data_IF_184007274797
#
_entry.id   IF_184007274797
#
_cell.length_a   1.000
_cell.length_b   1.000
_cell.length_c   1.000
_cell.angle_alpha   90.00
_cell.angle_beta   90.00
_cell.angle_gamma   90.00
#
_symmetry.space_group_name_H-M   'P 1'
#
loop_
_entity.id
_entity.type
_entity.pdbx_description
1 polymer ?
#
# COMPACT_ATOMS: atom_id res chain seq x y z
N UNK A 1 8.76 18.98 21.32
CA UNK A 1 7.27 17.57 21.38
C UNK A 1 7.53 17.16 22.33
N UNK A 2 6.10 16.83 22.97
CA UNK A 2 6.40 15.96 24.26
C UNK A 2 6.05 14.54 23.90
N UNK A 3 6.88 13.77 23.60
CA UNK A 3 6.46 12.43 24.25
C UNK A 3 5.35 12.20 24.78
N UNK A 4 4.17 11.59 24.27
CA UNK A 4 2.68 11.40 24.91
C UNK A 4 3.58 9.88 25.75
N UNK A 5 2.73 9.68 27.20
CA UNK A 5 3.20 8.41 28.01
C UNK A 5 2.51 7.29 27.08
N UNK A 6 3.33 6.18 26.86
CA UNK A 6 3.28 4.86 26.35
C UNK A 6 1.26 4.72 26.58
N UNK A 7 0.48 4.05 25.79
CA UNK A 7 -0.60 3.25 26.12
C UNK A 7 -0.34 2.36 27.65
N UNK A 8 -1.76 1.74 28.21
CA UNK A 8 -1.12 0.92 29.06
C UNK A 8 -0.53 -0.54 29.06
N UNK A 9 -0.53 -0.96 27.41
CA UNK A 9 -0.04 -1.90 27.21
C UNK A 9 1.45 -2.07 26.72
N UNK A 10 1.83 -0.78 27.17
CA UNK A 10 3.27 -0.34 26.99
C UNK A 10 4.35 -0.75 25.89
N UNK A 11 3.00 -0.79 24.23
CA UNK A 11 3.36 -0.80 23.06
C UNK A 11 3.27 0.74 22.18
N UNK A 12 4.12 1.46 21.82
CA UNK A 12 4.03 2.85 21.04
C UNK A 12 3.11 2.58 19.51
N UNK A 13 2.69 3.28 19.52
CA UNK A 13 1.68 2.86 18.00
C UNK A 13 1.74 4.01 16.83
N UNK A 14 2.50 4.31 15.88
CA UNK A 14 2.67 5.51 15.35
C UNK A 14 2.02 5.35 14.01
N UNK A 15 0.63 6.16 13.88
CA UNK A 15 0.19 5.92 12.71
C UNK A 15 1.33 6.69 11.48
N UNK A 16 1.19 6.53 10.09
CA UNK A 16 2.17 7.09 8.88
C UNK A 16 0.91 7.12 7.56
N UNK A 17 0.41 8.20 7.57
CA UNK A 17 -0.49 9.21 6.59
C UNK A 17 0.41 9.90 5.59
N UNK A 18 0.15 9.52 4.13
CA UNK A 18 0.58 10.25 2.76
C UNK A 18 -0.27 10.64 2.08
N UNK A 19 -0.08 12.02 1.94
CA UNK A 19 -1.10 12.84 1.01
C UNK A 19 -0.22 13.43 0.37
N UNK A 20 -1.24 14.26 -0.69
CA UNK A 20 -1.39 15.03 -1.54
C UNK A 20 -2.54 15.97 -1.89
N UNK A 21 -2.97 16.99 -1.71
CA UNK A 21 -3.94 17.34 -2.14
C UNK A 21 -5.51 17.41 -2.14
N UNK A 22 -5.64 16.58 -1.17
CA UNK A 22 -6.72 16.17 -0.30
C UNK A 22 -7.42 15.96 0.95
N UNK A 23 -7.09 17.74 1.49
CA UNK A 23 -7.50 17.69 2.40
C UNK A 23 -9.19 17.14 3.17
N UNK A 24 -9.73 16.91 2.40
CA UNK A 24 -10.91 16.36 2.83
C UNK A 24 -10.82 14.71 3.06
N UNK A 25 -10.45 14.03 1.94
CA UNK A 25 -10.11 12.52 2.27
C UNK A 25 -9.17 12.66 3.57
N UNK A 26 -8.33 13.42 3.77
CA UNK A 26 -7.37 13.58 5.07
C UNK A 26 -8.10 13.40 6.18
N UNK A 27 -8.87 14.95 6.29
CA UNK A 27 -9.83 14.93 7.54
C UNK A 27 -10.38 13.50 7.57
N UNK A 28 -11.19 13.22 7.10
CA UNK A 28 -11.85 11.75 7.10
C UNK A 28 -10.78 10.64 7.53
N UNK A 29 -9.66 10.32 6.98
CA UNK A 29 -8.64 9.19 7.58
C UNK A 29 -8.76 9.63 9.31
N UNK A 30 -7.88 11.22 9.55
CA UNK A 30 -8.05 11.37 10.60
C UNK A 30 -8.99 11.27 11.92
N UNK A 31 -9.94 11.30 11.56
CA UNK A 31 -11.20 11.28 12.25
C UNK A 31 -11.34 10.02 12.66
N UNK A 32 -11.04 8.78 11.70
CA UNK A 32 -11.56 7.40 11.71
C UNK A 32 -9.79 7.00 12.69
N UNK A 33 -8.93 7.68 12.61
CA UNK A 33 -8.47 7.28 13.69
C UNK A 33 -8.11 7.95 15.26
N UNK A 34 -9.22 8.72 15.14
CA UNK A 34 -9.10 9.51 16.28
C UNK A 34 -10.10 8.68 17.38
N UNK A 35 -10.98 7.95 16.79
CA UNK A 35 -12.10 7.32 17.56
C UNK A 35 -11.48 5.60 17.80
N UNK A 36 -10.55 5.38 17.17
CA UNK A 36 -9.93 4.12 17.51
C UNK A 36 -10.30 3.54 19.06
N UNK A 37 -10.92 2.68 19.39
CA UNK A 37 -10.93 2.11 20.85
C UNK A 37 -9.30 1.59 21.69
N UNK A 38 -8.45 1.21 20.82
CA UNK A 38 -7.16 1.38 20.80
C UNK A 38 -6.30 2.39 20.17
N UNK A 39 -6.08 3.40 20.97
CA UNK A 39 -5.71 4.89 20.56
C UNK A 39 -4.55 5.18 19.38
N UNK A 40 -3.96 5.37 18.72
CA UNK A 40 -2.66 5.90 17.89
C UNK A 40 -2.12 6.88 19.13
N UNK A 41 -0.45 6.18 19.01
CA UNK A 41 0.23 6.88 20.07
C UNK A 41 0.42 8.58 19.72
N UNK A 42 0.47 8.47 18.29
CA UNK A 42 0.95 9.64 17.21
C UNK A 42 0.60 9.52 16.06
N UNK A 43 0.65 10.40 15.40
CA UNK A 43 0.41 10.09 13.77
C UNK A 43 1.14 11.23 13.02
N UNK A 44 2.06 10.58 11.96
CA UNK A 44 2.82 11.07 11.16
C UNK A 44 2.15 11.17 10.10
N UNK A 45 2.25 12.66 9.39
CA UNK A 45 1.26 13.01 8.60
C UNK A 45 2.87 13.22 7.55
N UNK A 46 2.86 12.67 5.96
CA UNK A 46 4.04 13.12 5.26
C UNK A 46 3.03 13.95 3.73
N UNK A 47 3.05 15.37 3.83
CA UNK A 47 2.28 16.09 2.59
C UNK A 47 3.19 16.16 1.52
N UNK A 48 2.92 16.00 0.28
CA UNK A 48 3.85 15.88 -1.25
C UNK A 48 2.96 16.92 -1.61
N UNK A 49 2.35 17.59 -1.54
CA UNK A 49 1.49 19.29 -1.98
C UNK A 49 2.30 20.69 -0.95
N UNK A 50 3.14 21.09 -1.60
CA UNK A 50 3.86 21.96 -0.98
C UNK A 50 3.03 23.27 -1.23
N UNK A 51 2.48 23.20 -2.74
CA UNK A 51 1.51 23.86 -3.40
C UNK A 51 -0.04 24.42 -2.19
N UNK A 52 -0.37 23.39 -1.79
CA UNK A 52 -1.30 23.17 -0.95
C UNK A 52 -1.52 22.58 0.19
N UNK A 53 -0.45 23.24 1.19
CA UNK A 53 -0.21 22.05 2.13
C UNK A 53 -1.64 22.02 3.36
N UNK A 54 -1.80 20.75 3.62
CA UNK A 54 -2.73 20.68 4.26
C UNK A 54 -2.59 20.28 5.93
N UNK A 55 -1.73 21.36 6.81
CA UNK A 55 -1.44 21.50 7.62
C UNK A 55 -2.46 21.90 8.50
N UNK A 56 -3.38 22.84 8.59
CA UNK A 56 -4.61 22.84 9.39
C UNK A 56 -5.26 21.94 9.72
N UNK A 57 -5.46 20.95 8.38
CA UNK A 57 -6.52 19.84 8.68
C UNK A 57 -5.59 18.91 9.86
N UNK A 58 -4.32 18.68 9.47
CA UNK A 58 -3.38 17.97 10.59
C UNK A 58 -3.36 18.44 12.20
N UNK A 59 -3.67 19.67 11.90
CA UNK A 59 -3.32 20.64 13.50
C UNK A 59 -4.76 20.69 14.26
N UNK A 60 -5.70 20.62 13.51
CA UNK A 60 -7.56 20.10 14.05
C UNK A 60 -8.01 19.09 14.16
N UNK A 61 -6.90 17.90 13.89
CA UNK A 61 -7.66 16.15 14.41
C UNK A 61 -7.47 16.04 15.58
N UNK A 62 -6.81 16.75 16.29
CA UNK A 62 -6.91 16.43 17.76
C UNK A 62 -5.98 15.17 18.58
N UNK A 63 -5.25 15.03 17.30
CA UNK A 63 -4.19 13.84 17.88
C UNK A 63 -2.69 14.19 17.78
N UNK A 64 -2.12 13.66 18.75
CA UNK A 64 -0.46 14.06 18.62
C UNK A 64 -0.03 14.05 17.16
N UNK A 65 0.46 14.72 17.01
CA UNK A 65 0.51 14.72 15.51
C UNK A 65 2.49 15.08 14.98
N UNK A 66 2.94 14.80 14.02
CA UNK A 66 3.84 15.11 13.49
C UNK A 66 3.64 15.17 12.14
N UNK A 67 4.10 16.65 11.62
CA UNK A 67 3.41 17.41 10.04
C UNK A 67 4.78 17.02 8.95
N UNK A 68 4.61 16.54 8.16
CA UNK A 68 6.10 17.03 7.10
C UNK A 68 5.77 17.73 5.78
N UNK A 69 5.84 18.64 5.65
CA UNK A 69 5.78 19.30 4.13
C UNK A 69 6.99 18.72 3.15
N UNK A 70 7.12 18.13 2.91
CA UNK A 70 8.00 18.07 1.54
C UNK A 70 7.92 19.00 0.27
N UNK A 71 9.04 19.80 0.24
CA UNK A 71 9.28 20.09 -0.53
C UNK A 71 9.39 19.85 -2.47
N UNK A 72 9.25 18.51 -2.35
CA UNK A 72 9.23 18.07 -3.63
C UNK A 72 8.00 16.58 -3.09
N UNK A 73 7.58 16.49 -4.68
CA UNK A 73 6.72 15.46 -4.68
C UNK A 73 7.43 14.34 -4.62
N UNK A 74 7.44 13.52 -3.33
CA UNK A 74 8.34 12.26 -3.60
C UNK A 74 7.43 10.99 -3.87
N UNK A 75 5.98 11.14 -3.90
CA UNK A 75 5.94 9.95 -4.26
C UNK A 75 4.82 8.97 -3.09
N UNK A 76 4.21 8.13 -3.44
CA UNK A 76 3.44 7.28 -2.35
C UNK A 76 4.79 6.94 -1.33
N UNK A 77 5.77 5.76 -2.68
CA UNK A 77 7.25 5.30 -2.07
C UNK A 77 7.84 6.06 -1.02
N UNK A 78 8.19 7.58 -1.97
CA UNK A 78 8.80 8.37 -0.46
C UNK A 78 8.45 9.15 0.08
N UNK A 79 6.94 8.95 0.32
CA UNK A 79 6.31 8.95 1.27
C UNK A 79 6.32 8.64 2.92
N UNK A 80 5.75 7.29 2.32
CA UNK A 80 5.80 6.02 3.29
C UNK A 80 7.33 5.92 3.94
N UNK A 81 8.16 5.99 3.07
CA UNK A 81 9.61 5.96 3.43
C UNK A 81 10.24 7.26 4.86
N UNK A 82 9.54 8.17 4.27
CA UNK A 82 10.06 9.14 5.21
C UNK A 82 9.25 9.25 6.27
N UNK A 83 7.97 8.67 6.41
CA UNK A 83 6.99 8.62 7.09
C UNK A 83 7.42 7.45 7.97
N UNK A 84 7.79 6.33 7.71
CA UNK A 84 8.30 5.15 8.68
C UNK A 84 9.48 5.23 9.27
N UNK A 85 10.34 6.23 8.45
CA UNK A 85 11.70 6.38 9.55
C UNK A 85 11.57 7.44 10.07
N UNK A 86 11.02 8.29 10.27
CA UNK A 86 10.03 9.09 11.42
C UNK A 86 9.48 8.33 12.94
N UNK A 87 8.47 7.85 12.02
CA UNK A 87 7.83 7.14 13.46
C UNK A 87 8.88 5.72 13.82
N UNK A 88 9.84 5.09 13.58
CA UNK A 88 11.00 4.24 13.75
C UNK A 88 11.59 5.58 14.61
N UNK A 89 12.67 6.61 14.20
CA UNK A 89 12.92 7.81 15.32
C UNK A 89 12.33 7.94 16.87
N UNK A 90 10.75 8.05 16.26
CA UNK A 90 10.22 8.47 17.47
C UNK A 90 9.50 7.59 18.38
N UNK A 91 10.12 5.95 18.10
CA UNK A 91 10.80 5.10 19.15
C UNK A 91 8.82 3.85 19.09
N UNK A 92 8.62 4.39 18.07
CA UNK A 92 7.59 3.23 17.45
C UNK A 92 7.96 1.98 17.85
N UNK A 93 7.25 1.04 18.33
CA UNK A 93 6.73 -0.47 18.75
C UNK A 93 6.09 -1.09 16.97
N UNK A 94 4.76 -0.19 16.62
CA UNK A 94 4.04 -0.36 15.63
C UNK A 94 3.98 0.81 14.79
N UNK A 95 4.43 0.64 13.16
CA UNK A 95 3.83 1.22 12.67
C UNK A 95 2.44 0.88 11.53
N UNK A 96 1.55 1.84 11.81
CA UNK A 96 -0.17 2.13 11.10
C UNK A 96 0.00 2.40 10.04
N UNK A 97 0.12 2.08 8.52
CA UNK A 97 0.70 3.10 7.30
C UNK A 97 -1.26 2.98 6.67
N UNK A 98 -0.81 4.03 6.25
CA UNK A 98 -2.58 4.49 5.50
C UNK A 98 -1.78 5.55 4.57
N UNK A 99 -3.10 5.54 2.95
CA UNK A 99 -3.26 6.14 2.36
C UNK A 99 -4.51 7.41 2.80
N UNK A 100 -4.44 8.82 2.67
CA UNK A 100 -5.53 9.63 2.63
C UNK A 100 -6.36 9.39 2.07
N UNK A 101 -6.74 8.73 1.23
CA UNK A 101 -8.45 8.23 0.19
C UNK A 101 -8.95 6.89 1.40
N UNK A 102 -8.02 6.20 1.96
CA UNK A 102 -8.94 5.25 2.48
C UNK A 102 -8.64 5.22 4.42
N UNK A 103 -9.76 4.22 5.19
CA UNK A 103 -10.24 4.81 6.14
C UNK A 103 -10.32 3.40 7.17
N UNK A 104 -9.81 3.26 8.40
CA UNK A 104 -10.68 2.05 9.10
C UNK A 104 -12.15 2.14 9.41
N UNK A 105 -12.97 1.01 9.03
CA UNK A 105 -14.29 1.10 8.93
C UNK A 105 -15.02 1.14 9.86
N UNK A 106 -14.35 0.89 10.90
CA UNK A 106 -15.09 1.00 12.82
C UNK A 106 -13.53 1.01 13.36
N UNK A 107 -14.61 1.17 14.79
CA UNK A 107 -13.08 1.69 16.13
C UNK A 107 -12.17 0.87 16.42
N UNK A 108 -13.01 -0.29 15.76
CA UNK A 108 -11.89 -1.81 16.23
C UNK A 108 -11.04 -2.13 15.77
N UNK A 109 -10.49 -1.53 14.23
CA UNK A 109 -9.75 -2.02 13.60
C UNK A 109 -8.39 -2.35 14.36
N UNK A 110 -7.55 -1.22 14.72
CA UNK A 110 -6.43 -1.08 14.91
C UNK A 110 -5.95 -2.17 16.67
N UNK A 111 -7.66 -2.10 17.81
CA UNK A 111 -7.25 -2.84 18.52
C UNK A 111 -7.60 -4.46 18.05
N UNK A 112 -7.92 -4.98 17.04
CA UNK A 112 -8.39 -6.28 16.39
C UNK A 112 -6.98 -6.63 15.48
N UNK A 113 -5.94 -5.61 14.85
CA UNK A 113 -4.72 -6.11 13.90
C UNK A 113 -3.63 -6.43 15.31
N UNK A 114 -3.59 -5.39 16.04
CA UNK A 114 -2.70 -5.72 17.31
C UNK A 114 -2.70 -7.12 18.15
N UNK A 115 -4.11 -7.06 18.34
CA UNK A 115 -4.53 -8.81 18.76
C UNK A 115 -4.27 -9.87 17.97
N UNK A 116 -4.35 -9.54 17.16
CA UNK A 116 -4.05 -11.15 15.52
C UNK A 116 -2.49 -11.06 15.26
N UNK A 117 -1.65 -10.03 15.83
CA UNK A 117 -0.68 -9.85 15.46
C UNK A 117 0.33 -10.45 16.21
N UNK A 118 -0.33 -10.37 17.98
CA UNK A 118 0.23 -10.51 19.10
C UNK A 118 -0.19 -12.14 18.99
N UNK A 119 -0.78 -12.67 18.49
CA UNK A 119 -1.89 -13.72 19.36
C UNK A 119 -0.44 -14.66 17.71
N UNK A 120 -0.02 -13.95 16.67
CA UNK A 120 0.25 -14.95 15.66
C UNK A 120 1.54 -15.22 15.08
N UNK A 121 2.42 -13.75 16.37
CA UNK A 121 3.88 -13.74 16.32
C UNK A 121 3.96 -13.10 14.69
N UNK A 122 3.23 -12.27 14.66
CA UNK A 122 3.44 -12.13 12.30
C UNK A 122 4.52 -10.45 12.91
N UNK A 123 4.94 -10.46 11.65
CA UNK A 123 5.61 -9.15 11.37
C UNK A 123 5.36 -8.28 11.06
N UNK A 124 4.11 -8.57 10.15
CA UNK A 124 2.94 -7.50 9.45
C UNK A 124 1.56 -8.08 9.50
N UNK A 125 0.72 -7.19 9.69
CA UNK A 125 -0.82 -7.53 9.58
C UNK A 125 -1.48 -6.63 8.81
N UNK A 126 -1.90 -6.80 7.88
CA UNK A 126 -2.95 -6.17 6.70
C UNK A 126 -4.39 -6.33 7.56
N UNK A 127 -5.70 -5.46 7.35
CA UNK A 127 -6.85 -5.48 7.27
C UNK A 127 -7.49 -6.02 6.13
N UNK A 128 -8.81 -6.66 6.24
CA UNK A 128 -9.18 -6.59 4.70
C UNK A 128 -10.03 -5.83 3.68
N UNK A 129 -9.28 -4.97 3.23
CA UNK A 129 -9.56 -3.78 2.37
C UNK A 129 -10.75 -4.06 1.48
N UNK A 130 -11.83 -3.25 2.00
CA UNK A 130 -13.69 -3.46 1.33
C UNK A 130 -13.44 -2.06 0.40
N UNK A 131 -13.82 -1.86 -0.92
CA UNK A 131 -14.36 -1.42 -1.40
C UNK A 131 -15.50 0.09 -1.05
N UNK A 132 -15.38 1.12 -0.77
CA UNK A 132 -15.61 2.12 0.52
C UNK A 132 -16.74 2.58 -0.66
N UNK A 133 -17.57 2.26 -1.71
CA UNK A 133 -18.39 2.53 -1.91
C UNK A 133 -19.29 1.30 -2.38
N UNK A 134 -18.81 0.17 -1.70
CA UNK A 134 -19.30 -1.32 -1.91
C UNK A 134 -18.53 -2.16 -0.95
N UNK A 135 -19.29 -2.12 0.56
CA UNK A 135 -18.21 -2.84 1.31
C UNK A 135 -18.43 -4.00 1.54
N UNK A 136 -19.48 -4.62 0.75
CA UNK A 136 -19.70 -6.34 0.40
C UNK A 136 -18.52 -7.28 -0.14
N UNK A 137 -17.49 -6.15 -0.70
CA UNK A 137 -16.48 -6.35 -1.70
C UNK A 137 -15.36 -6.08 -1.60
N UNK A 138 -14.58 -6.96 -1.60
CA UNK A 138 -13.04 -6.04 -1.68
C UNK A 138 -12.61 -5.29 -2.52
N UNK A 139 -12.35 -3.94 -2.08
CA UNK A 139 -11.22 -2.83 -2.95
C UNK A 139 -10.44 -3.60 -4.37
N UNK A 140 -9.50 -4.59 -3.74
CA UNK A 140 -8.68 -4.99 -4.49
C UNK A 140 -8.98 -7.00 -4.18
N UNK A 141 -9.13 -7.34 -5.21
CA UNK A 141 -9.36 -9.28 -5.24
C UNK A 141 -8.16 -9.82 -4.50
N UNK A 142 -8.53 -10.43 -3.67
CA UNK A 142 -7.80 -11.57 -2.47
C UNK A 142 -7.58 -12.41 -3.45
N UNK A 143 -6.03 -13.06 -3.86
CA UNK A 143 -5.88 -14.59 -4.26
C UNK A 143 -5.57 -15.20 -3.10
N UNK A 144 -6.15 -16.59 -3.15
CA UNK A 144 -6.30 -18.02 -2.52
C UNK A 144 -5.65 -18.92 -3.41
N UNK A 145 -4.56 -19.53 -3.54
CA UNK A 145 -4.01 -20.82 -4.64
C UNK A 145 -3.76 -19.75 -5.71
N UNK A 146 -4.63 -20.06 -6.68
CA UNK A 146 -4.69 -20.14 -8.23
C UNK A 146 -5.94 -19.20 -8.30
N UNK A 147 -6.53 -18.98 -7.56
CA UNK A 147 -7.96 -18.45 -7.51
C UNK A 147 -8.31 -16.46 -7.00
N UNK A 148 -8.81 -15.99 -7.68
CA UNK A 148 -9.47 -14.90 -7.27
C UNK A 148 -10.78 -14.53 -6.85
N UNK A 149 -10.64 -14.01 -5.21
CA UNK A 149 -12.02 -13.67 -4.57
C UNK A 149 -12.06 -11.61 -4.95
N UNK A 150 -13.82 -11.86 -4.52
CA UNK A 150 -13.95 -10.10 -4.87
C UNK A 150 -14.76 -10.10 -3.70
N UNK A 151 -14.67 -10.99 -2.96
CA UNK A 151 -15.50 -10.74 -1.34
C UNK A 151 -15.05 -11.83 -0.44
N UNK A 152 -15.87 -11.41 1.06
CA UNK A 152 -15.62 -12.66 1.56
C UNK A 152 -16.10 -13.72 2.06
N UNK A 153 -17.35 -13.75 1.25
CA UNK A 153 -18.22 -14.89 1.30
C UNK A 153 -17.38 -16.13 0.35
N UNK A 154 -16.90 -15.40 -0.66
CA UNK A 154 -15.59 -16.26 -1.62
C UNK A 154 -14.46 -16.80 -0.60
N UNK A 155 -14.32 -15.99 1.04
CA UNK A 155 -12.90 -16.72 1.26
C UNK A 155 -13.65 -18.09 2.83
N UNK A 156 -14.60 -18.18 2.62
CA UNK A 156 -15.44 -19.67 3.14
C UNK A 156 -15.39 -19.55 4.79
N UNK A 157 -15.46 -18.36 5.31
CA UNK A 157 -15.22 -17.96 6.56
C UNK A 157 -14.24 -18.23 7.71
N UNK A 158 -13.00 -18.30 6.80
CA UNK A 158 -11.60 -17.92 7.59
C UNK A 158 -11.51 -16.21 7.99
N UNK A 159 -10.50 -16.68 9.38
CA UNK A 159 -10.88 -15.17 9.87
C UNK A 159 -9.68 -14.81 9.55
N UNK A 160 -8.72 -15.14 8.79
CA UNK A 160 -6.65 -14.86 8.90
C UNK A 160 -6.18 -15.49 7.71
N UNK A 161 -5.72 -14.89 6.70
CA UNK A 161 -5.32 -15.39 5.45
C UNK A 161 -4.09 -15.14 5.48
N UNK A 162 -3.17 -16.11 5.55
CA UNK A 162 -1.43 -16.09 5.76
C UNK A 162 -0.73 -15.78 4.84
N UNK A 163 0.21 -15.18 4.21
CA UNK A 163 1.22 -14.36 3.12
C UNK A 163 0.07 -13.95 2.08
N UNK A 164 -0.31 -12.75 2.58
CA UNK A 164 -1.48 -12.33 1.92
C UNK A 164 -1.69 -10.86 2.49
N UNK A 165 -0.97 -9.83 1.78
CA UNK A 165 -1.43 -8.30 2.61
C UNK A 165 -1.61 -6.98 1.49
N UNK A 166 -2.03 -6.14 2.21
CA UNK A 166 -2.50 -4.99 1.25
C UNK A 166 -1.96 -3.75 2.34
N UNK A 167 -0.49 -3.92 1.70
CA UNK A 167 0.44 -2.55 1.87
C UNK A 167 -0.19 -1.19 1.81
N UNK A 168 0.35 -0.48 2.90
CA UNK A 168 -0.03 0.44 2.75
C UNK A 168 -1.91 1.59 3.01
N UNK A 169 -3.00 0.44 3.22
CA UNK A 169 -4.10 -0.19 3.36
C UNK A 169 -4.07 -0.30 4.60
N UNK A 170 -3.96 0.74 5.37
CA UNK A 170 -4.24 0.26 7.15
C UNK A 170 -3.15 -0.60 7.36
N UNK A 171 -2.50 -1.20 6.63
CA UNK A 171 -1.12 -2.21 7.32
C UNK A 171 -0.43 -1.76 8.78
N UNK A 172 -0.49 -2.50 9.62
CA UNK A 172 0.70 -2.65 10.73
C UNK A 172 1.65 -3.36 10.75
N UNK A 173 2.73 -2.71 10.64
CA UNK A 173 4.49 -3.00 10.82
C UNK A 173 5.32 -3.16 12.22
N UNK A 174 5.40 -4.37 12.52
CA UNK A 174 6.23 -4.07 13.81
C UNK A 174 7.40 -3.55 13.57
N UNK A 175 8.10 -2.26 13.98
CA UNK A 175 9.10 -1.72 14.05
C UNK A 175 10.35 -2.23 13.29
N UNK A 176 10.37 -3.56 14.53
CA UNK A 176 11.45 -4.82 13.81
C UNK A 176 11.31 -5.03 12.69
N UNK A 177 10.52 -5.50 12.06
CA UNK A 177 10.31 -6.00 10.74
C UNK A 177 11.10 -4.71 10.03
N UNK A 178 10.51 -3.27 9.68
CA UNK A 178 11.21 -1.98 9.14
C UNK A 178 12.40 -1.91 9.67
N UNK A 179 12.96 -2.45 10.25
CA UNK A 179 14.58 -2.57 10.90
C UNK A 179 15.59 -3.78 10.16
N UNK A 180 14.68 -4.71 9.78
CA UNK A 180 14.79 -5.73 9.13
C UNK A 180 15.61 -5.41 7.42
N UNK A 181 14.06 -5.05 7.07
CA UNK A 181 13.90 -5.40 5.92
C UNK A 181 13.88 -3.73 5.19
N UNK A 182 14.12 -2.67 5.62
CA UNK A 182 13.98 -1.55 5.33
C UNK A 182 12.84 -0.66 4.88
N UNK A 183 12.30 0.47 5.11
CA UNK A 183 11.57 1.19 3.90
C UNK A 183 11.14 1.00 2.90
N UNK A 184 9.67 1.90 2.44
CA UNK A 184 10.16 1.95 0.84
C UNK A 184 10.87 2.40 -0.11
N UNK A 185 11.61 1.91 -1.46
CA UNK A 185 12.20 1.86 -2.18
C UNK A 185 11.63 3.59 -3.17
N UNK A 186 12.28 4.55 -2.33
CA UNK A 186 11.83 5.68 -3.10
C UNK A 186 11.99 6.07 -4.44
N UNK A 187 12.97 5.41 -5.20
CA UNK A 187 13.03 5.41 -6.52
C UNK A 187 11.66 4.61 -7.12
N UNK A 188 11.01 3.95 -7.01
CA UNK A 188 9.85 3.46 -7.44
C UNK A 188 8.93 4.72 -7.68
N UNK A 189 9.11 5.62 -6.64
CA UNK A 189 7.88 6.85 -6.70
C UNK A 189 6.27 6.52 -6.69
N UNK A 190 5.84 5.89 -7.13
CA UNK A 190 4.40 4.92 -7.01
C UNK A 190 4.44 4.14 -8.04
N UNK A 191 3.19 3.07 -7.28
CA UNK A 191 3.13 1.80 -8.05
C UNK A 191 4.60 0.56 -7.89
N UNK A 192 3.87 -0.26 -7.12
CA UNK A 192 5.04 -1.22 -7.48
C UNK A 192 5.82 -1.22 -6.03
N UNK A 193 6.04 -0.37 -4.96
CA UNK A 193 6.59 -0.50 -3.81
C UNK A 193 6.31 -1.01 -2.70
N UNK A 194 4.37 -1.16 -2.97
CA UNK A 194 4.09 -2.57 -2.07
C UNK A 194 4.78 -3.71 -2.66
N UNK A 195 4.87 -4.14 -3.59
CA UNK A 195 4.93 -5.60 -4.11
C UNK A 195 6.83 -5.86 -3.64
N UNK A 196 7.09 -4.65 -4.06
CA UNK A 196 8.60 -4.61 -4.03
C UNK A 196 8.63 -5.07 -2.16
N UNK A 197 7.90 -4.15 -1.22
CA UNK A 197 8.43 -4.48 0.34
C UNK A 197 7.89 -5.69 0.93
N UNK A 198 6.82 -6.36 0.09
CA UNK A 198 6.17 -7.51 0.17
C UNK A 198 7.05 -8.84 -0.17
N UNK A 199 8.11 -8.34 -0.96
CA UNK A 199 9.00 -9.76 -1.43
C UNK A 199 10.67 -9.40 -0.91
N UNK A 200 10.06 -8.24 0.09
CA UNK A 200 11.13 -7.96 1.41
C UNK A 200 11.21 -9.16 2.44
N UNK A 201 9.54 -8.97 3.05
CA UNK A 201 9.01 -9.72 3.65
C UNK A 201 8.90 -11.55 3.42
N UNK A 202 8.64 -11.20 2.23
CA UNK A 202 8.93 -13.16 2.01
C UNK A 202 10.07 -13.77 1.67
N UNK A 203 11.05 -13.08 1.70
CA UNK A 203 12.66 -13.33 1.45
C UNK A 203 13.46 -13.61 2.86
N UNK A 204 12.40 -12.37 4.00
CA UNK A 204 13.30 -12.19 5.02
C UNK A 204 12.56 -13.67 5.78
N UNK A 205 11.97 -14.44 5.62
CA UNK A 205 11.08 -15.22 5.83
C UNK A 205 9.89 -15.00 7.05
N UNK A 206 9.69 -13.93 6.64
CA UNK A 206 8.72 -13.03 8.61
C UNK A 206 7.68 -13.50 8.01
N UNK A 207 6.80 -13.51 9.16
CA UNK A 207 5.44 -13.97 8.99
C UNK A 207 4.50 -13.04 9.19
N UNK A 208 3.61 -13.02 8.03
CA UNK A 208 2.59 -11.61 7.80
C UNK A 208 1.55 -12.43 6.87
N UNK A 209 0.12 -11.79 7.51
CA UNK A 209 -0.98 -11.59 6.47
C UNK A 209 -2.04 -10.85 7.17
N UNK A 210 -3.53 -11.31 6.77
CA UNK A 210 -4.64 -10.46 6.56
C UNK A 210 -5.63 -10.75 7.79
N UNK A 211 -5.72 -10.01 8.68
CA UNK A 211 -7.16 -10.35 9.77
C UNK A 211 -7.95 -10.01 8.79
N UNK A 212 -9.04 -11.15 8.41
CA UNK A 212 -10.03 -10.89 7.67
C UNK A 212 -11.05 -10.31 8.74
N UNK A 213 -11.40 -9.96 10.20
CA UNK A 213 -11.96 -9.48 11.06
C UNK A 213 -11.66 -7.88 11.19
N UNK A 214 -10.87 -7.53 10.71
CA UNK A 214 -10.32 -6.29 10.54
C UNK A 214 -10.71 -5.97 8.73
N UNK A 215 -11.47 -4.58 8.97
CA UNK A 215 -11.69 -3.82 7.91
C UNK A 215 -11.38 -2.57 7.46
N UNK A 216 -10.57 -2.32 6.36
CA UNK A 216 -9.99 -0.78 6.50
C UNK A 216 -10.74 -0.18 4.58
N UNK A 217 -11.47 0.49 4.83
CA UNK A 217 -12.46 1.12 3.37
C UNK A 217 -11.29 1.70 2.32
N UNK A 218 -11.06 1.22 1.63
CA UNK A 218 -10.40 2.23 -0.13
C UNK A 218 -11.63 2.56 -0.90
N UNK A 219 -11.18 3.18 -1.93
CA UNK A 219 -11.46 2.85 -2.87
C UNK A 219 -11.11 1.96 -3.91
N UNK A 220 -12.27 1.59 -5.26
CA UNK A 220 -11.71 -0.17 -5.82
C UNK A 220 -10.39 0.66 -6.96
N UNK A 221 -9.77 -0.06 -7.71
CA UNK A 221 -8.61 0.14 -8.91
C UNK A 221 -9.48 -0.90 -9.84
N UNK A 222 -10.42 -1.36 -10.06
CA UNK A 222 -10.51 -2.51 -11.09
C UNK A 222 -10.48 -2.10 -12.14
N UNK A 223 -10.71 -0.81 -12.57
CA UNK A 223 -10.67 -0.49 -13.83
C UNK A 223 -9.67 -0.34 -14.36
N UNK A 224 -8.76 -0.24 -13.62
CA UNK A 224 -7.17 -0.37 -14.61
C UNK A 224 -6.51 -1.81 -15.21
N UNK A 225 -7.66 -3.04 -15.08
CA UNK A 225 -7.46 -4.54 -14.91
C UNK A 225 -8.44 -4.69 -16.47
N UNK A 226 -7.95 -4.94 -17.45
CA UNK A 226 -8.19 -4.74 -18.86
C UNK A 226 -8.08 -6.29 -19.34
N UNK A 227 -9.45 -6.77 -18.89
CA UNK A 227 -9.53 -8.33 -19.29
C UNK A 227 -8.53 -8.97 -21.13
N UNK A 228 -8.16 -9.98 -21.07
CA UNK A 228 -7.63 -10.44 -22.24
C UNK A 228 -7.72 -12.34 -22.10
N UNK A 229 -7.65 -12.55 -23.47
CA UNK A 229 -7.63 -14.16 -24.03
C UNK A 229 -9.05 -14.60 -23.34
N UNK A 230 -10.24 -14.18 -23.98
CA UNK A 230 -11.54 -14.39 -23.09
C UNK A 230 -11.97 -14.25 -21.81
N UNK A 231 -11.22 -13.52 -20.57
CA UNK A 231 -10.63 -13.04 -19.81
C UNK A 231 -10.08 -13.88 -18.75
N UNK A 232 -9.23 -15.16 -19.18
CA UNK A 232 -9.01 -15.55 -18.57
C UNK A 232 -7.19 -15.49 -18.00
N UNK A 233 -6.78 -13.86 -18.78
CA UNK A 233 -5.97 -13.25 -18.15
C UNK A 233 -6.14 -11.77 -18.09
N UNK A 234 -5.79 -10.48 -17.41
CA UNK A 234 -6.22 -9.43 -17.42
C UNK A 234 -4.33 -8.60 -17.29
N UNK A 235 -4.43 -7.33 -18.18
CA UNK A 235 -3.19 -6.78 -18.30
C UNK A 235 -3.71 -5.13 -17.56
N UNK A 236 -2.90 -4.79 -16.82
CA UNK A 236 -2.67 -3.66 -16.16
C UNK A 236 -2.48 -2.55 -16.89
N UNK A 237 -3.43 -1.68 -17.13
CA UNK A 237 -3.70 -0.46 -17.99
C UNK A 237 -4.52 0.72 -17.52
N UNK A 238 -3.30 1.04 -16.88
CA UNK A 238 -4.08 2.53 -16.19
C UNK A 238 -4.23 3.47 -17.41
N UNK A 239 -5.43 4.63 -17.14
CA UNK A 239 -5.81 4.93 -17.73
C UNK A 239 -4.48 6.29 -18.25
N UNK A 240 -4.03 6.94 -16.53
CA UNK A 240 -3.30 8.06 -16.50
C UNK A 240 -1.80 7.69 -17.43
N UNK A 241 -1.24 8.31 -18.10
CA UNK A 241 0.10 8.01 -18.55
C UNK A 241 1.05 7.83 -17.66
N UNK A 242 0.94 8.84 -16.50
CA UNK A 242 1.79 8.93 -16.05
C UNK A 242 2.11 7.70 -14.26
N UNK A 243 0.48 7.36 -14.08
CA UNK A 243 0.27 5.86 -13.61
C UNK A 243 1.07 4.48 -14.56
N UNK A 244 0.68 4.81 -15.84
CA UNK A 244 1.51 3.60 -17.03
C UNK A 244 2.55 3.65 -16.87
N UNK A 245 3.76 4.81 -16.76
CA UNK A 245 4.66 5.13 -16.84
C UNK A 245 5.56 4.48 -15.75
N UNK A 246 5.01 4.58 -14.10
CA UNK A 246 5.50 4.00 -13.17
C UNK A 246 4.96 2.54 -13.08
N UNK A 247 3.81 2.16 -13.05
CA UNK A 247 3.67 0.73 -13.41
C UNK A 247 4.10 -0.47 -14.22
N UNK A 248 4.80 0.75 -15.35
CA UNK A 248 5.38 -0.30 -16.61
C UNK A 248 6.84 -0.68 -16.07
N UNK A 249 7.35 0.24 -16.19
CA UNK A 249 8.73 1.02 -15.38
C UNK A 249 9.12 -0.17 -14.49
N UNK A 250 8.55 0.26 -13.28
CA UNK A 250 8.83 -0.35 -11.78
C UNK A 250 8.38 -1.91 -11.98
N UNK A 251 7.35 -2.22 -12.69
CA UNK A 251 7.11 -3.84 -13.39
C UNK A 251 8.28 -4.92 -13.90
N UNK A 252 8.84 -3.92 -14.78
CA UNK A 252 10.60 -4.11 -15.37
C UNK A 252 11.62 -4.46 -14.17
N UNK A 253 11.27 -3.37 -13.23
CA UNK A 253 12.22 -3.76 -12.36
C UNK A 253 12.10 -5.01 -11.28
N UNK A 254 10.71 -4.99 -11.02
CA UNK A 254 10.49 -5.98 -9.98
C UNK A 254 10.31 -7.64 -10.59
N UNK A 255 10.28 -7.59 -11.91
CA UNK A 255 10.85 -8.53 -12.40
C UNK A 255 12.02 -8.86 -12.90
N UNK A 256 13.04 -8.50 -12.35
CA UNK A 256 14.14 -8.74 -12.61
C UNK A 256 14.87 -9.50 -10.85
N UNK A 257 14.24 -9.09 -10.19
CA UNK A 257 14.05 -9.48 -8.30
C UNK A 257 14.11 -11.16 -8.17
N UNK A 258 14.69 -11.85 -7.34
CA UNK A 258 14.78 -13.14 -6.76
C UNK A 258 12.93 -13.45 -6.48
N UNK A 259 12.62 -14.43 -7.30
CA UNK A 259 11.36 -15.11 -6.82
C UNK A 259 10.16 -14.31 -8.09
N UNK A 260 10.38 -13.06 -8.95
CA UNK A 260 9.96 -12.78 -9.97
C UNK A 260 9.81 -12.85 -10.74
N UNK A 261 11.38 -13.33 -11.65
CA UNK A 261 12.27 -13.09 -12.96
C UNK A 261 11.35 -14.24 -13.40
N UNK A 262 10.74 -15.26 -13.15
CA UNK A 262 10.35 -16.55 -14.00
C UNK A 262 8.86 -16.12 -14.21
N UNK A 263 8.14 -14.89 -13.87
CA UNK A 263 6.87 -14.34 -14.28
C UNK A 263 7.25 -13.50 -15.67
N UNK A 264 8.14 -13.00 -15.66
CA UNK A 264 9.00 -12.87 -16.76
C UNK A 264 8.37 -12.99 -18.62
N UNK A 265 8.30 -14.00 -18.53
CA UNK A 265 7.75 -14.57 -20.05
C UNK A 265 6.18 -14.10 -20.04
N UNK A 266 5.80 -14.52 -19.53
CA UNK A 266 4.08 -14.70 -18.87
C UNK A 266 3.95 -13.05 -18.93
N UNK A 267 4.09 -12.04 -18.66
CA UNK A 267 4.27 -10.81 -19.43
C UNK A 267 4.77 -10.24 -20.36
N UNK A 268 5.37 -10.96 -20.88
CA UNK A 268 5.48 -10.74 -22.26
C UNK A 268 4.45 -11.36 -23.07
N UNK A 269 3.78 -12.28 -23.07
CA UNK A 269 2.65 -13.17 -23.65
C UNK A 269 1.37 -11.61 -23.46
N UNK A 270 1.00 -11.51 -22.21
CA UNK A 270 0.23 -11.09 -21.51
C UNK A 270 0.29 -9.36 -22.49
N UNK A 271 1.20 -8.36 -22.32
CA UNK A 271 1.31 -7.74 -22.68
C UNK A 271 1.70 -7.45 -24.20
N UNK A 272 2.28 -8.55 -24.92
CA UNK A 272 2.25 -8.42 -26.42
C UNK A 272 0.73 -9.30 -27.19
N UNK A 273 -0.02 -9.80 -26.35
CA UNK A 273 -1.55 -9.70 -26.50
C UNK A 273 -2.49 -8.42 -26.38
N UNK A 274 -2.34 -8.19 -25.20
CA UNK A 274 -2.72 -7.27 -25.14
C UNK A 274 -2.47 -5.87 -26.29
N UNK A 275 -1.42 -5.80 -26.38
CA UNK A 275 -1.28 -4.95 -27.51
C UNK A 275 -1.49 -4.81 -28.77
N UNK A 276 -0.91 -5.88 -28.89
CA UNK A 276 -0.74 -6.69 -30.93
C UNK A 276 -2.03 -7.07 -31.07
N UNK A 277 -3.09 -7.82 -30.18
CA UNK A 277 -3.83 -8.38 -30.92
C UNK A 277 -5.40 -7.57 -30.13
N UNK A 278 -5.26 -7.42 -28.84
CA UNK A 278 -6.63 -6.72 -28.29
C UNK A 278 -7.11 -5.02 -28.65
N UNK A 279 -5.54 -4.34 -28.77
CA UNK A 279 -5.69 -3.22 -29.13
C UNK A 279 -5.08 -2.67 -30.53
N UNK A 280 -4.14 -3.72 -30.93
CA UNK A 280 -3.80 -3.52 -32.55
C UNK A 280 -2.99 -1.99 -32.34
N UNK A 281 -2.12 -2.15 -30.93
CA UNK A 281 -1.30 -0.80 -30.83
C UNK A 281 -0.37 -0.97 -30.74
N UNK A 282 0.90 -0.95 -31.76
CA UNK A 282 2.29 -1.40 -32.18
C UNK A 282 3.32 0.02 -31.31
N UNK A 283 2.89 1.09 -31.36
CA UNK A 283 3.70 2.31 -30.96
C UNK A 283 3.44 1.96 -29.40
N UNK A 284 2.33 1.77 -28.60
CA UNK A 284 2.00 1.28 -27.57
C UNK A 284 3.18 -0.19 -26.69
N UNK A 285 3.02 -1.02 -27.44
CA UNK A 285 3.49 -1.94 -27.34
C UNK A 285 5.17 -1.58 -27.37
N UNK A 286 5.81 -0.67 -28.50
CA UNK A 286 7.26 -0.26 -28.19
C UNK A 286 6.96 0.38 -26.94
N UNK A 287 6.08 1.28 -26.58
CA UNK A 287 6.46 2.20 -25.45
C UNK A 287 6.80 1.00 -24.21
N UNK A 288 5.77 0.26 -24.10
CA UNK A 288 5.87 -0.81 -22.84
C UNK A 288 7.01 -1.67 -22.59
N UNK A 289 7.59 -1.40 -23.68
CA UNK A 289 9.32 -2.43 -23.73
C UNK A 289 9.88 -1.67 -23.18
N UNK A 290 10.40 -0.36 -24.04
CA UNK A 290 10.88 0.64 -24.00
C UNK A 290 11.17 0.52 -21.92
N UNK A 291 10.30 0.95 -21.52
CA UNK A 291 9.90 1.26 -19.91
C UNK A 291 10.46 0.00 -19.13
N UNK A 292 9.80 -0.96 -19.61
CA UNK A 292 10.28 -2.60 -18.98
C UNK A 292 11.66 -2.80 -19.08
N UNK A 293 12.69 -2.44 -20.19
CA UNK A 293 13.92 -2.57 -19.70
C UNK A 293 14.55 -1.49 -19.38
N UNK A 294 14.00 -0.22 -19.31
CA UNK A 294 13.94 0.65 -18.16
C UNK A 294 14.34 0.55 -16.73
N UNK A 295 13.52 -0.30 -16.37
CA UNK A 295 13.15 -0.63 -15.02
C UNK A 295 14.23 -1.96 -14.82
N UNK A 296 13.90 -2.75 -15.96
CA UNK A 296 15.22 -3.96 -15.82
C UNK A 296 16.53 -3.83 -15.43
N UNK A 297 16.91 -2.49 -16.27
CA UNK A 297 18.15 -2.18 -16.11
C UNK A 297 18.03 -0.67 -15.15
N UNK A 298 17.15 -0.76 -14.42
CA UNK A 298 17.32 0.36 -12.79
C UNK A 298 17.57 1.67 -13.12
N UNK A 299 16.74 2.29 -14.30
CA UNK A 299 16.53 3.80 -14.75
C UNK A 299 15.77 4.27 -14.41
N UNK A 300 15.72 4.49 -13.03
CA UNK A 300 14.94 5.43 -12.43
C UNK A 300 14.60 6.70 -12.57
N UNK A 301 14.42 7.18 -14.49
CA UNK A 301 14.35 8.53 -14.55
C UNK A 301 12.62 8.60 -14.21
N UNK A 302 12.39 10.19 -13.79
CA UNK A 302 10.97 10.40 -13.41
C UNK A 302 10.45 10.73 -14.70
N UNK A 303 8.79 10.23 -14.48
CA UNK A 303 8.32 10.54 -15.70
C UNK A 303 8.14 12.73 -16.23
N UNK A 304 8.28 12.49 -17.36
CA UNK A 304 8.63 14.08 -17.75
C UNK A 304 7.05 14.27 -17.51
#
# INVERSE_FOLDING_TARGET
>A
VSAAAPHPDGERVVAVIVTRHRPESLAQALEALAVQTRPVDSVVVVDNGPDQPAEEVVRSCGLPHTYLLSQANLGGAGGFALGMLTALADGADWVWCADDDGRPADEHVLATLLSVARARGLAEVSPAVADIDAPGSFAFPVRTGLRWKGDRAGLGGEDFLPGYASLFNGALFAAATLAQTGVPDLRLFARGDETEIHRRLVRAGLPFGTALHATYLHPNGRDEFKPILGGRLSAQYPESEWKRFYTYRNRGYLMRQPGMRWLFPLELVRFGWFFLVTRRDLPGFRDWLRLVRAGRAERFTPAG
#
